data_IF_899435463265
#
_entry.id   IF_899435463265
#
_cell.length_a   1.000
_cell.length_b   1.000
_cell.length_c   1.000
_cell.angle_alpha   90.00
_cell.angle_beta   90.00
_cell.angle_gamma   90.00
#
_symmetry.space_group_name_H-M   'P 1'
#
loop_
_entity.id
_entity.type
_entity.pdbx_description
1 polymer ?
#
# COMPACT_ATOMS: atom_id res chain seq x y z
N UNK A 1 -11.82 2.68 -16.22
CA UNK A 1 -12.74 1.60 -16.70
C UNK A 1 -13.18 1.19 -15.14
N UNK A 2 -13.69 -0.92 -15.96
CA UNK A 2 -13.57 -2.07 -15.11
C UNK A 2 -13.41 -2.49 -16.27
N UNK A 3 -12.70 -3.94 -15.48
CA UNK A 3 -12.04 -4.87 -16.30
C UNK A 3 -12.59 -6.11 -15.41
N UNK A 4 -12.57 -7.31 -16.17
CA UNK A 4 -12.72 -8.56 -15.60
C UNK A 4 -12.14 -9.55 -16.24
N UNK A 5 -10.83 -9.92 -15.44
CA UNK A 5 -10.19 -11.13 -15.57
C UNK A 5 -10.74 -12.11 -14.53
N UNK A 6 -10.13 -13.73 -15.13
CA UNK A 6 -9.91 -14.94 -14.11
C UNK A 6 -8.84 -14.46 -13.14
N UNK A 7 -7.69 -13.86 -13.64
CA UNK A 7 -6.32 -13.94 -13.04
C UNK A 7 -5.78 -12.24 -13.32
N UNK A 8 -5.62 -11.76 -12.05
CA UNK A 8 -4.79 -10.44 -12.15
C UNK A 8 -3.22 -10.46 -12.32
N UNK A 9 -2.63 -11.41 -13.53
CA UNK A 9 -1.30 -11.35 -13.91
C UNK A 9 -0.90 -9.88 -14.53
N UNK A 10 0.70 -10.12 -13.91
CA UNK A 10 1.49 -9.29 -14.69
C UNK A 10 1.02 -8.75 -16.41
N UNK A 11 0.73 -9.72 -16.90
CA UNK A 11 0.07 -9.49 -18.35
C UNK A 11 -1.18 -8.66 -18.57
N UNK A 12 -2.31 -9.19 -17.47
CA UNK A 12 -3.20 -8.51 -17.54
C UNK A 12 -3.41 -7.29 -17.12
N UNK A 13 -2.47 -6.78 -16.00
CA UNK A 13 -2.14 -5.52 -16.15
C UNK A 13 -1.87 -4.37 -16.90
N UNK A 14 -0.18 -5.05 -17.97
CA UNK A 14 0.10 -4.47 -19.02
C UNK A 14 -0.89 -3.71 -20.23
N UNK A 15 -2.12 -5.12 -20.36
CA UNK A 15 -3.38 -4.97 -21.29
C UNK A 15 -4.09 -3.34 -20.78
N UNK A 16 -4.36 -3.64 -19.67
CA UNK A 16 -5.09 -2.34 -19.37
C UNK A 16 -4.75 -1.21 -19.05
N UNK A 17 -3.17 -1.37 -18.77
CA UNK A 17 -2.54 0.24 -18.57
C UNK A 17 -2.60 0.69 -20.08
N UNK A 18 -1.91 -0.18 -20.93
CA UNK A 18 -1.86 0.14 -22.58
C UNK A 18 -3.04 0.63 -23.44
N UNK A 19 -3.82 0.06 -22.98
CA UNK A 19 -5.69 0.50 -23.03
C UNK A 19 -6.01 1.81 -22.59
N UNK A 20 -5.50 2.00 -21.62
CA UNK A 20 -5.71 3.32 -20.78
C UNK A 20 -4.88 4.72 -21.52
N UNK A 21 -3.80 4.24 -22.28
CA UNK A 21 -2.73 5.12 -23.46
C UNK A 21 -3.48 5.28 -24.53
N UNK A 22 -3.75 4.33 -25.14
CA UNK A 22 -4.50 4.37 -26.12
C UNK A 22 -5.84 5.29 -26.17
N UNK A 23 -6.35 5.33 -25.01
CA UNK A 23 -7.51 6.31 -24.63
C UNK A 23 -7.68 7.51 -24.23
N UNK A 24 -5.87 7.78 -24.51
CA UNK A 24 -5.63 9.35 -24.39
C UNK A 24 -5.29 9.43 -22.62
N UNK A 25 -4.75 8.67 -21.86
CA UNK A 25 -4.39 8.93 -20.47
C UNK A 25 -2.64 8.89 -20.73
N UNK A 26 -2.47 10.28 -20.98
CA UNK A 26 -0.71 10.08 -21.59
C UNK A 26 -0.13 10.26 -20.39
N UNK A 27 -0.06 10.72 -19.20
CA UNK A 27 0.74 10.58 -17.83
C UNK A 27 -0.30 10.35 -16.39
N UNK A 28 0.51 9.73 -15.59
CA UNK A 28 0.05 9.50 -14.04
C UNK A 28 1.16 10.14 -13.26
N UNK A 29 0.65 10.90 -12.48
CA UNK A 29 1.24 11.55 -11.27
C UNK A 29 1.85 10.27 -10.73
N UNK A 30 0.45 9.71 -10.02
CA UNK A 30 0.74 8.30 -8.42
C UNK A 30 -0.50 7.66 -9.00
N UNK A 31 0.61 6.41 -8.75
CA UNK A 31 -0.46 5.16 -9.04
C UNK A 31 -0.68 4.56 -7.54
N UNK A 32 -1.90 4.55 -6.37
CA UNK A 32 -1.87 3.66 -5.49
C UNK A 32 -1.85 2.62 -6.10
N UNK A 33 -1.41 0.95 -5.43
CA UNK A 33 -1.78 -0.06 -6.02
C UNK A 33 -1.58 -0.89 -4.17
N UNK A 34 -2.60 -2.15 -3.86
CA UNK A 34 -2.19 -3.04 -3.02
C UNK A 34 -1.28 -3.78 -2.80
N UNK A 35 -0.48 -3.94 -3.98
CA UNK A 35 0.53 -4.67 -4.04
C UNK A 35 0.51 -6.56 -4.60
N UNK A 36 0.20 -6.15 -5.45
CA UNK A 36 -0.30 -6.96 -6.64
C UNK A 36 1.17 -7.68 -7.54
N UNK A 37 1.71 -8.43 -7.16
CA UNK A 37 3.21 -8.79 -7.68
C UNK A 37 2.70 -8.43 -9.41
N UNK A 38 3.98 -8.00 -9.50
CA UNK A 38 3.83 -7.64 -11.15
C UNK A 38 3.27 -6.17 -11.95
N UNK A 39 2.21 -5.93 -10.69
CA UNK A 39 1.27 -4.74 -11.38
C UNK A 39 2.32 -3.56 -11.32
N UNK A 40 3.37 -3.24 -10.23
CA UNK A 40 4.23 -2.14 -10.45
C UNK A 40 4.86 -1.94 -11.57
N UNK A 41 5.27 -3.47 -12.07
CA UNK A 41 6.28 -3.48 -13.35
C UNK A 41 5.70 -3.19 -14.87
N UNK A 42 4.23 -3.01 -14.95
CA UNK A 42 3.62 -3.30 -15.34
C UNK A 42 3.39 -1.86 -15.53
N UNK A 43 2.85 -1.47 -14.69
CA UNK A 43 2.69 0.70 -14.54
C UNK A 43 4.09 1.13 -14.87
N UNK A 44 5.67 1.12 -14.91
CA UNK A 44 6.41 1.44 -14.90
C UNK A 44 7.11 0.76 -16.31
N UNK A 45 6.66 -0.13 -16.70
CA UNK A 45 6.51 -0.06 -18.16
C UNK A 45 5.51 0.94 -19.04
N UNK A 46 4.50 1.18 -18.82
CA UNK A 46 3.28 2.01 -19.64
C UNK A 46 3.67 3.57 -19.50
N UNK A 47 4.03 3.58 -17.64
CA UNK A 47 4.23 5.23 -17.57
C UNK A 47 5.54 5.31 -16.75
N UNK A 48 6.23 4.87 -16.92
CA UNK A 48 7.88 5.09 -16.38
C UNK A 48 7.63 6.38 -15.39
N UNK A 49 7.03 7.35 -15.73
CA UNK A 49 7.20 8.81 -14.85
C UNK A 49 6.00 8.71 -13.30
N UNK A 50 5.58 7.40 -13.75
CA UNK A 50 4.60 7.27 -12.32
C UNK A 50 5.05 6.85 -11.14
N UNK A 51 4.71 7.65 -10.14
CA UNK A 51 5.21 7.02 -8.46
C UNK A 51 4.28 6.46 -8.44
N UNK A 52 4.71 5.18 -7.83
CA UNK A 52 3.96 4.13 -7.20
C UNK A 52 4.05 3.55 -5.93
N UNK A 53 2.75 4.14 -5.33
CA UNK A 53 2.50 4.00 -4.30
C UNK A 53 1.88 2.98 -3.42
N UNK A 54 2.37 2.12 -2.70
CA UNK A 54 1.17 1.02 -2.06
C UNK A 54 0.13 2.20 -1.05
N UNK A 55 -0.72 1.27 -1.15
CA UNK A 55 -2.13 1.90 -1.03
C UNK A 55 -2.18 1.64 0.66
N UNK A 56 -2.10 2.66 1.43
CA UNK A 56 -2.43 2.93 2.74
C UNK A 56 -4.02 2.22 3.55
N UNK A 57 -4.68 2.24 2.69
CA UNK A 57 -6.03 1.72 2.81
C UNK A 57 -5.66 0.41 3.40
N UNK A 58 -5.08 -0.20 2.07
CA UNK A 58 -4.95 -1.85 1.94
C UNK A 58 -3.94 -1.90 2.93
N UNK A 59 -3.53 -1.53 3.30
CA UNK A 59 -2.21 -1.73 4.41
C UNK A 59 -3.15 -1.63 5.88
N UNK A 60 -3.60 -0.71 6.42
CA UNK A 60 -4.65 -0.80 7.54
C UNK A 60 -5.42 -1.94 7.25
N UNK A 61 -6.30 -2.35 6.12
CA UNK A 61 -7.73 -3.16 6.13
C UNK A 61 -6.84 -4.77 6.49
N UNK A 62 -5.72 -4.72 5.48
CA UNK A 62 -4.75 -6.30 6.00
C UNK A 62 -4.71 -6.10 7.17
N UNK A 63 -4.20 -5.18 8.20
CA UNK A 63 -3.80 -5.33 9.21
C UNK A 63 -4.91 -5.36 10.11
N UNK A 64 -6.02 -4.85 10.21
CA UNK A 64 -6.88 -5.24 11.13
C UNK A 64 -7.63 -6.97 11.25
N UNK A 65 -7.66 -7.04 9.87
CA UNK A 65 -7.72 -8.91 9.77
C UNK A 65 -7.12 -9.52 10.98
N UNK A 66 -5.80 -9.34 11.65
CA UNK A 66 -5.85 -10.15 12.76
C UNK A 66 -5.88 -9.25 13.93
N UNK A 67 -6.96 -8.54 14.10
CA UNK A 67 -7.35 -7.46 15.59
C UNK A 67 -8.13 -7.93 15.99
N UNK A 68 -8.28 -8.58 17.20
CA UNK A 68 -9.98 -8.65 17.91
C UNK A 68 -10.65 -7.22 18.16
N UNK A 69 -11.77 -7.50 18.22
CA UNK A 69 -13.09 -6.41 18.32
C UNK A 69 -12.54 -5.17 19.24
N UNK A 70 -11.98 -5.98 20.49
CA UNK A 70 -11.78 -5.11 21.89
C UNK A 70 -10.65 -4.56 21.53
N UNK A 71 -9.59 -5.02 20.55
CA UNK A 71 -8.22 -3.86 20.47
C UNK A 71 -8.08 -2.92 19.33
N UNK A 72 -9.39 -3.59 18.65
CA UNK A 72 -9.55 -2.85 17.36
C UNK A 72 -9.64 -1.28 17.31
N UNK A 73 -9.83 -0.73 17.87
CA UNK A 73 -10.02 0.80 17.99
C UNK A 73 -8.85 1.66 18.52
N UNK A 74 -8.26 1.05 19.30
CA UNK A 74 -6.49 0.94 20.01
C UNK A 74 -5.75 0.87 18.76
N UNK A 75 -5.75 -0.16 18.28
CA UNK A 75 -4.94 -0.38 16.92
C UNK A 75 -5.15 0.34 15.69
N UNK A 76 -6.35 0.73 15.38
CA UNK A 76 -6.63 1.73 14.76
C UNK A 76 -6.35 3.28 14.94
N UNK A 77 -6.07 3.44 15.70
CA UNK A 77 -5.46 4.70 16.48
C UNK A 77 -4.46 4.99 16.21
N UNK A 78 -3.75 3.85 16.78
CA UNK A 78 -2.17 4.26 16.53
C UNK A 78 -1.67 3.64 15.02
N UNK A 79 -2.32 2.91 14.04
CA UNK A 79 -1.94 2.99 12.65
C UNK A 79 -1.91 4.27 12.34
N UNK A 80 -3.17 4.93 12.74
CA UNK A 80 -3.78 6.34 12.02
C UNK A 80 -2.01 7.20 12.59
N UNK A 81 -1.52 6.72 13.94
CA UNK A 81 -0.58 8.00 13.88
C UNK A 81 0.84 7.63 13.06
N UNK A 82 1.19 6.87 12.69
CA UNK A 82 2.34 5.92 11.20
C UNK A 82 1.76 6.97 10.05
N UNK A 83 0.90 6.95 9.42
CA UNK A 83 0.58 7.68 8.26
C UNK A 83 0.05 9.20 8.18
N UNK A 84 -0.15 9.72 9.71
CA UNK A 84 -0.45 11.01 10.01
C UNK A 84 0.84 11.77 10.31
N UNK A 85 1.89 10.91 10.35
CA UNK A 85 2.79 11.95 10.75
C UNK A 85 3.15 13.45 9.83
N UNK A 86 3.79 13.83 10.62
CA UNK A 86 3.99 15.54 9.88
C UNK A 86 5.63 14.93 8.57
N UNK A 87 6.36 14.05 8.97
CA UNK A 87 7.73 13.32 8.58
C UNK A 87 8.30 11.60 8.19
N UNK A 88 8.78 11.64 7.26
CA UNK A 88 9.04 9.98 7.18
C UNK A 88 9.58 9.38 8.86
N UNK A 89 10.35 10.26 9.45
CA UNK A 89 11.07 10.19 10.37
C UNK A 89 10.40 9.66 11.79
N UNK A 90 9.34 10.58 11.55
CA UNK A 90 8.51 10.55 12.62
C UNK A 90 7.09 9.48 12.01
N UNK A 91 6.81 9.37 11.59
CA UNK A 91 6.18 8.00 10.79
C UNK A 91 6.95 6.31 11.57
N UNK A 92 8.03 6.67 11.06
CA UNK A 92 8.81 5.72 11.32
C UNK A 92 8.99 5.15 13.10
N UNK A 93 9.18 6.54 13.27
CA UNK A 93 9.05 6.48 15.36
C UNK A 93 7.63 5.73 15.72
N UNK A 94 6.78 6.42 14.95
CA UNK A 94 5.36 5.89 15.19
C UNK A 94 5.73 4.53 15.08
N UNK A 95 6.09 3.50 13.60
CA UNK A 95 5.63 2.35 13.86
C UNK A 95 6.86 1.96 14.48
N UNK A 96 7.66 2.02 15.44
CA UNK A 96 8.50 1.52 15.86
C UNK A 96 7.89 1.69 17.58
N UNK A 97 7.18 2.76 17.83
CA UNK A 97 6.16 2.63 19.21
C UNK A 97 4.71 1.70 19.08
N UNK A 98 4.18 1.60 17.26
CA UNK A 98 3.00 0.34 17.59
C UNK A 98 3.84 -0.58 17.96
N UNK A 99 5.24 -0.86 17.24
CA UNK A 99 5.58 -2.58 17.65
C UNK A 99 5.99 -2.72 18.74
N UNK A 100 6.41 -1.85 19.54
CA UNK A 100 6.77 -2.27 21.10
C UNK A 100 5.21 -2.27 21.85
N UNK A 101 4.39 -1.77 21.30
CA UNK A 101 3.22 -1.96 21.68
C UNK A 101 2.15 -3.20 21.80
N UNK A 102 2.14 -3.35 20.12
CA UNK A 102 1.37 -4.17 19.92
C UNK A 102 2.13 -5.94 19.37
N UNK A 103 3.55 -5.98 19.18
CA UNK A 103 3.98 -7.01 18.33
C UNK A 103 3.61 -8.09 19.49
N UNK A 104 3.35 -7.99 20.75
CA UNK A 104 2.98 -9.15 21.74
C UNK A 104 2.14 -9.76 21.35
N UNK A 105 1.20 -9.33 20.73
CA UNK A 105 -0.17 -9.77 20.03
C UNK A 105 -0.70 -9.97 18.42
N UNK A 106 0.19 -8.90 17.56
CA UNK A 106 0.25 -8.50 16.42
C UNK A 106 1.34 -8.36 15.84
N UNK A 107 2.37 -9.86 15.93
CA UNK A 107 3.65 -9.24 15.58
C UNK A 107 3.74 -9.30 13.99
N UNK A 108 2.93 -9.88 12.98
CA UNK A 108 2.62 -9.60 11.82
C UNK A 108 2.27 -8.03 10.98
N UNK A 109 1.78 -7.18 11.40
CA UNK A 109 1.19 -6.24 11.50
C UNK A 109 2.60 -4.97 11.60
N UNK A 110 3.44 -4.90 12.28
CA UNK A 110 4.82 -4.21 11.97
C UNK A 110 5.69 -4.82 11.28
N UNK A 111 5.41 -6.26 11.22
CA UNK A 111 6.64 -6.70 9.95
C UNK A 111 5.95 -6.24 8.47
N UNK A 112 4.80 -6.08 8.86
CA UNK A 112 4.47 -6.30 7.16
C UNK A 112 4.47 -4.67 6.78
N UNK A 113 4.71 -3.96 7.28
CA UNK A 113 4.52 -2.40 7.69
C UNK A 113 6.14 -1.90 7.10
N UNK A 114 6.86 -2.40 8.24
CA UNK A 114 8.52 -2.21 7.72
C UNK A 114 8.83 -3.32 6.57
N UNK A 115 8.61 -3.92 6.25
CA UNK A 115 8.90 -4.81 4.79
C UNK A 115 8.61 -4.24 3.82
N UNK A 116 7.20 -3.16 3.69
CA UNK A 116 6.62 -2.65 2.88
C UNK A 116 7.02 -1.20 2.74
N UNK A 117 7.58 -0.54 3.88
CA UNK A 117 8.16 0.26 4.09
C UNK A 117 8.70 1.70 2.98
N UNK A 118 9.50 1.21 2.06
CA UNK A 118 10.20 1.79 0.90
C UNK A 118 8.83 2.35 -0.22
N UNK A 119 8.15 1.56 -0.21
CA UNK A 119 6.47 1.75 -0.96
C UNK A 119 5.55 2.47 -0.25
N UNK A 120 5.59 2.95 1.09
CA UNK A 120 4.77 3.51 2.07
C UNK A 120 5.05 5.04 2.41
N UNK A 121 6.34 5.24 2.34
CA UNK A 121 6.97 6.55 2.54
C UNK A 121 7.54 7.15 1.46
N UNK A 122 6.68 7.20 0.02
CA UNK A 122 6.76 7.68 -1.10
C UNK A 122 6.48 9.34 -1.46
N UNK A 123 5.56 9.75 -0.58
CA UNK A 123 5.71 11.06 0.07
C UNK A 123 6.49 12.18 -0.20
#
# INVERSE_FOLDING_TARGET
GMWLAENEGAKFWLNVLTELKNRGLNDILIACVDGLKGFPDAINTVYPKARIQLCIVHMVRNSLRFVSWKDYKAVTRDLKAIYQAPTEEAGQQALEAFAAAWDSRYPQISRSWQANWPNLATF
#
